data_IF_526167061862
#
_entry.id   IF_526167061862
#
_cell.length_a   1.000
_cell.length_b   1.000
_cell.length_c   1.000
_cell.angle_alpha   90.00
_cell.angle_beta   90.00
_cell.angle_gamma   90.00
#
_symmetry.space_group_name_H-M   'P 1'
#
loop_
_entity.id
_entity.type
_entity.pdbx_description
1 polymer ?
#
# COMPACT_ATOMS: atom_id res chain seq x y z
N UNK A 1 41.30 1.68 -13.29
CA UNK A 1 41.41 2.56 -11.64
C UNK A 1 39.95 3.10 -12.17
N UNK A 2 38.34 2.55 -12.16
CA UNK A 2 37.30 3.26 -12.21
C UNK A 2 35.78 3.00 -11.01
N UNK A 3 35.41 4.33 -11.12
CA UNK A 3 34.07 4.18 -10.29
C UNK A 3 34.26 3.32 -9.19
N UNK A 4 34.44 4.82 -8.01
CA UNK A 4 34.30 4.62 -6.74
C UNK A 4 33.47 6.12 -5.89
N UNK A 5 32.89 6.33 -7.06
CA UNK A 5 31.97 8.28 -6.45
C UNK A 5 30.69 8.09 -6.90
N UNK A 6 29.71 7.22 -6.94
CA UNK A 6 28.56 7.41 -7.15
C UNK A 6 27.27 6.25 -6.84
N UNK A 7 27.74 6.53 -5.61
CA UNK A 7 26.32 6.16 -4.40
C UNK A 7 26.40 6.50 -3.67
N UNK A 8 25.95 7.67 -3.50
CA UNK A 8 25.14 8.50 -2.39
C UNK A 8 24.42 9.32 -2.28
N UNK A 9 23.00 8.34 -3.31
CA UNK A 9 21.49 8.57 -3.06
C UNK A 9 20.74 7.59 -3.59
N UNK A 10 20.77 6.52 -2.35
CA UNK A 10 19.10 6.28 -2.00
C UNK A 10 18.88 5.25 -0.97
N UNK A 11 18.96 6.52 0.12
CA UNK A 11 18.63 5.68 1.00
C UNK A 11 16.53 5.32 0.77
N UNK A 12 16.21 4.09 1.25
CA UNK A 12 14.94 3.49 1.36
C UNK A 12 15.44 3.00 2.61
N UNK A 13 14.94 3.16 3.84
CA UNK A 13 15.37 2.45 4.66
C UNK A 13 14.77 1.14 5.58
N UNK A 14 15.16 0.21 6.11
CA UNK A 14 15.10 -0.66 7.04
C UNK A 14 13.87 0.08 7.71
N UNK A 15 13.52 1.48 8.22
CA UNK A 15 12.59 1.73 8.82
C UNK A 15 10.59 1.27 8.02
N UNK A 16 10.70 0.91 7.07
CA UNK A 16 9.37 0.56 6.27
C UNK A 16 8.84 -0.69 6.92
N UNK A 17 9.70 -1.61 7.09
CA UNK A 17 8.93 -2.88 8.08
C UNK A 17 8.53 -2.08 9.59
N UNK A 18 9.77 -1.54 10.18
CA UNK A 18 8.79 -1.25 11.38
C UNK A 18 8.01 -0.06 11.63
N UNK A 19 7.71 1.16 10.57
CA UNK A 19 7.10 2.01 10.72
C UNK A 19 5.92 1.19 9.78
N UNK A 20 5.49 -0.22 8.79
CA UNK A 20 3.86 -0.54 8.91
C UNK A 20 4.16 -1.40 9.78
N UNK A 21 4.57 -2.34 10.83
CA UNK A 21 4.25 -3.15 12.17
C UNK A 21 3.80 -1.77 13.27
N UNK A 22 4.32 -0.70 13.25
CA UNK A 22 4.05 0.55 14.13
C UNK A 22 3.02 1.20 13.84
N UNK A 23 2.59 0.91 12.52
CA UNK A 23 1.06 1.64 11.70
C UNK A 23 -0.36 0.31 12.03
N UNK A 24 0.63 -0.72 11.91
CA UNK A 24 -0.65 -1.80 12.10
C UNK A 24 -0.92 -1.88 13.50
N UNK A 25 -0.30 -1.56 14.75
CA UNK A 25 -0.17 -1.77 15.87
C UNK A 25 -1.51 -0.45 16.23
N UNK A 26 -1.13 0.66 15.59
CA UNK A 26 -1.57 1.97 15.85
C UNK A 26 -3.22 1.33 15.02
N UNK A 27 -3.42 0.87 14.14
CA UNK A 27 -4.76 0.93 13.65
C UNK A 27 -5.59 -0.96 14.37
N UNK A 28 -4.86 -1.27 15.35
CA UNK A 28 -5.39 -2.27 16.11
C UNK A 28 -5.82 -1.31 17.53
N UNK A 29 -5.69 -0.87 18.19
CA UNK A 29 -5.69 0.13 19.40
C UNK A 29 -6.46 1.30 19.21
N UNK A 30 -6.56 1.87 17.85
CA UNK A 30 -7.45 2.87 17.09
C UNK A 30 -8.69 2.92 17.72
N UNK A 31 -10.22 3.87 18.43
CA UNK A 31 -11.41 3.67 18.46
C UNK A 31 -12.26 3.58 17.10
N UNK A 32 -12.85 2.28 17.08
CA UNK A 32 -13.53 1.94 16.20
C UNK A 32 -13.93 3.45 15.01
N UNK A 33 -14.54 4.09 15.29
CA UNK A 33 -15.10 5.68 15.46
C UNK A 33 -14.36 6.29 14.29
N UNK A 34 -12.89 6.33 15.25
CA UNK A 34 -11.87 7.09 14.52
C UNK A 34 -10.73 6.12 13.05
N UNK A 35 -11.03 4.84 13.50
CA UNK A 35 -10.84 4.02 11.94
C UNK A 35 -11.53 3.93 11.17
N UNK A 36 -13.12 4.09 11.41
CA UNK A 36 -14.09 4.30 10.56
C UNK A 36 -13.89 5.33 9.90
N UNK A 37 -13.87 6.70 10.24
CA UNK A 37 -13.62 8.35 9.75
C UNK A 37 -12.01 8.02 8.88
N UNK A 38 -10.80 7.82 9.18
CA UNK A 38 -9.86 7.69 8.42
C UNK A 38 -9.86 6.80 7.41
N UNK A 39 -10.55 5.85 7.24
CA UNK A 39 -10.96 4.97 6.09
C UNK A 39 -11.35 5.37 5.18
N UNK A 40 -13.18 6.29 5.78
CA UNK A 40 -14.19 7.14 4.51
C UNK A 40 -12.95 8.23 4.26
N UNK A 41 -11.81 8.95 4.72
CA UNK A 41 -11.26 9.92 4.29
C UNK A 41 -10.42 9.38 3.41
N UNK A 42 -9.65 8.14 3.59
CA UNK A 42 -8.73 7.43 2.76
C UNK A 42 -9.09 7.20 1.55
N UNK A 43 -10.12 6.69 1.37
CA UNK A 43 -11.26 5.95 0.36
C UNK A 43 -11.47 7.27 -0.49
N UNK A 44 -11.57 8.33 -0.07
CA UNK A 44 -12.28 9.19 -1.34
C UNK A 44 -11.07 10.12 -1.31
N UNK A 45 -10.06 10.14 -0.95
CA UNK A 45 -8.69 10.62 -1.29
C UNK A 45 -7.78 10.32 -2.25
N UNK A 46 -8.11 8.19 -1.93
CA UNK A 46 -8.07 7.71 -3.50
C UNK A 46 -8.39 8.11 -4.84
N UNK A 47 -9.91 7.76 -4.49
CA UNK A 47 -10.49 8.43 -5.43
C UNK A 47 -10.58 9.67 -6.33
N UNK A 48 -10.08 10.36 -5.73
CA UNK A 48 -9.93 11.86 -5.79
C UNK A 48 -8.31 11.76 -6.45
N UNK A 49 -7.59 11.45 -5.82
CA UNK A 49 -5.75 12.06 -6.17
C UNK A 49 -5.38 10.61 -7.34
N UNK A 50 -5.96 9.14 -7.63
CA UNK A 50 -5.65 8.33 -8.01
C UNK A 50 -5.15 9.05 -9.50
N UNK A 51 -3.67 9.37 -10.06
CA UNK A 51 -3.72 9.33 -11.67
C UNK A 51 -4.37 8.10 -12.82
N UNK A 52 -6.03 7.96 -13.28
CA UNK A 52 -5.96 6.80 -13.60
C UNK A 52 -5.69 6.73 -14.95
N UNK A 53 -5.14 7.90 -15.65
CA UNK A 53 -3.88 7.56 -16.80
C UNK A 53 -2.84 6.60 -16.66
N UNK A 54 -2.66 6.99 -15.50
CA UNK A 54 -1.41 5.56 -14.94
C UNK A 54 -1.85 4.50 -15.55
N UNK A 55 -2.48 3.75 -15.17
CA UNK A 55 -2.76 2.51 -15.10
C UNK A 55 -3.88 2.66 -16.41
N UNK A 56 -4.50 3.19 -17.39
CA UNK A 56 -5.15 3.21 -18.64
C UNK A 56 -4.28 3.29 -19.46
N UNK A 57 -3.82 2.27 -20.59
CA UNK A 57 -3.76 2.30 -21.78
C UNK A 57 -5.53 2.51 -22.90
N UNK A 58 -6.11 2.06 -22.48
CA UNK A 58 -7.44 2.69 -23.17
C UNK A 58 -8.90 3.05 -22.27
N UNK A 59 -9.68 3.14 -22.96
CA UNK A 59 -11.34 4.11 -22.71
C UNK A 59 -12.06 3.24 -21.39
N UNK A 60 -11.57 1.76 -22.23
CA UNK A 60 -12.74 0.85 -21.37
C UNK A 60 -12.05 0.55 -20.01
N UNK A 61 -10.52 0.42 -19.80
CA UNK A 61 -9.82 0.16 -18.88
C UNK A 61 -10.20 1.56 -17.78
N UNK A 62 -10.34 2.63 -18.65
CA UNK A 62 -10.71 3.72 -17.47
C UNK A 62 -11.52 3.63 -17.01
N UNK A 63 -13.16 3.52 -17.56
CA UNK A 63 -14.32 2.88 -17.03
C UNK A 63 -14.07 2.29 -15.66
N UNK A 64 -13.41 1.40 -16.19
CA UNK A 64 -13.59 -0.21 -15.19
C UNK A 64 -12.65 0.59 -13.79
N UNK A 65 -11.45 0.85 -13.67
CA UNK A 65 -10.77 1.68 -12.50
C UNK A 65 -12.03 2.74 -12.01
N UNK A 66 -12.58 3.57 -12.91
CA UNK A 66 -13.37 4.65 -12.37
C UNK A 66 -14.67 4.04 -11.53
N UNK A 67 -14.84 2.67 -12.29
CA UNK A 67 -15.62 1.67 -11.22
C UNK A 67 -15.64 1.59 -10.42
N UNK A 68 -14.52 0.86 -9.93
CA UNK A 68 -14.08 0.22 -8.87
C UNK A 68 -13.55 1.42 -7.75
N UNK A 69 -13.04 2.55 -8.53
CA UNK A 69 -12.90 3.97 -7.28
C UNK A 69 -14.21 4.66 -6.84
N UNK A 70 -14.86 4.46 -7.38
CA UNK A 70 -16.78 4.66 -7.08
C UNK A 70 -17.17 3.71 -6.00
N UNK A 71 -16.42 2.27 -6.33
CA UNK A 71 -16.87 1.53 -5.43
C UNK A 71 -16.38 1.64 -4.33
N UNK A 72 -14.94 1.91 -4.25
CA UNK A 72 -14.11 2.10 -2.69
C UNK A 72 -14.93 3.86 -2.08
N UNK A 73 -14.94 4.74 -2.94
CA UNK A 73 -15.48 6.20 -1.96
C UNK A 73 -17.21 6.09 -1.68
N UNK A 74 -17.85 5.20 -1.92
CA UNK A 74 -19.29 4.85 -1.64
C UNK A 74 -19.44 4.94 -0.12
N UNK A 75 -20.54 4.92 -0.19
CA UNK A 75 -21.35 5.10 1.37
C UNK A 75 -21.00 4.07 2.47
N UNK A 76 -20.39 2.54 1.80
CA UNK A 76 -20.18 1.95 2.68
C UNK A 76 -18.60 1.15 2.32
N UNK A 77 -17.41 1.86 2.85
CA UNK A 77 -16.16 1.55 2.34
C UNK A 77 -15.78 -0.05 2.92
N UNK A 78 -16.47 -0.42 3.79
CA UNK A 78 -15.82 -1.83 4.63
C UNK A 78 -17.15 -2.52 4.31
N UNK A 79 -17.72 -2.34 3.31
CA UNK A 79 -18.73 -3.69 2.44
C UNK A 79 -17.84 -4.63 1.84
N UNK A 80 -18.56 -5.40 1.60
CA UNK A 80 -18.08 -6.62 0.61
C UNK A 80 -17.62 -6.20 -0.91
N UNK A 81 -18.58 -4.91 -1.55
CA UNK A 81 -18.10 -4.65 -2.44
C UNK A 81 -16.89 -3.62 -2.49
N UNK A 82 -16.84 -2.65 -1.62
CA UNK A 82 -15.57 -1.81 -1.56
C UNK A 82 -14.57 -2.56 -1.16
N UNK A 83 -14.73 -3.39 -0.38
CA UNK A 83 -13.18 -4.86 -0.16
C UNK A 83 -13.12 -5.60 -1.44
N UNK A 84 -13.75 -5.75 -2.58
CA UNK A 84 -13.84 -6.38 -3.60
C UNK A 84 -13.08 -5.33 -4.85
N UNK A 85 -13.59 -4.05 -4.74
CA UNK A 85 -12.73 -3.33 -5.45
C UNK A 85 -11.57 -2.54 -4.92
N UNK A 86 -11.31 -2.92 -3.61
CA UNK A 86 -10.19 -2.38 -3.54
C UNK A 86 -8.92 -3.77 -3.98
N UNK A 87 -9.08 -4.63 -3.61
CA UNK A 87 -8.40 -5.87 -4.27
C UNK A 87 -8.22 -6.13 -5.43
N UNK A 88 -9.45 -6.12 -6.18
CA UNK A 88 -9.38 -6.06 -7.88
C UNK A 88 -7.98 -4.41 -8.23
N UNK A 89 -8.35 -3.27 -7.34
CA UNK A 89 -7.11 -2.18 -8.11
C UNK A 89 -5.45 -2.45 -7.74
N UNK A 90 -5.82 -3.57 -6.37
CA UNK A 90 -4.30 -4.10 -6.28
C UNK A 90 -3.55 -4.68 -6.86
N UNK A 91 -4.54 -5.17 -7.48
CA UNK A 91 -4.32 -6.90 -8.21
C UNK A 91 -3.65 -5.83 -9.95
N UNK A 92 -4.43 -5.31 -10.21
CA UNK A 92 -4.32 -4.12 -11.16
C UNK A 92 -2.73 -3.39 -10.90
N UNK A 93 -2.40 -2.58 -10.31
CA UNK A 93 -1.26 -2.05 -9.65
C UNK A 93 0.09 -2.70 -9.56
N UNK A 94 -0.51 -4.23 -9.11
CA UNK A 94 0.59 -5.37 -8.92
C UNK A 94 1.21 -5.60 -10.40
N UNK A 95 0.21 -5.69 -11.37
CA UNK A 95 0.30 -5.79 -12.23
C UNK A 95 0.76 -4.77 -13.56
N UNK A 96 0.67 -3.88 -13.25
CA UNK A 96 1.64 -2.60 -13.97
C UNK A 96 2.79 -2.16 -13.06
N UNK A 97 2.85 -2.91 -12.01
CA UNK A 97 4.45 -2.50 -11.73
C UNK A 97 5.65 -4.11 -11.91
N UNK A 98 4.61 -4.85 -12.49
CA UNK A 98 5.52 -5.99 -13.15
C UNK A 98 5.81 -5.94 -14.45
N UNK A 99 5.35 -5.32 -15.41
CA UNK A 99 5.37 -4.38 -16.27
C UNK A 99 6.35 -3.45 -16.89
N UNK A 100 6.07 -2.57 -15.57
CA UNK A 100 6.74 -1.11 -15.46
C UNK A 100 8.72 -1.92 -14.83
N UNK A 101 8.73 -3.11 -14.15
CA UNK A 101 10.03 -3.48 -13.87
C UNK A 101 11.16 -3.82 -14.99
N UNK A 102 12.21 -2.94 -14.96
CA UNK A 102 13.34 -2.86 -15.38
C UNK A 102 14.77 -4.20 -15.05
N UNK A 103 14.53 -4.18 -14.05
CA UNK A 103 15.19 -5.46 -13.40
C UNK A 103 15.45 -5.69 -12.09
N UNK A 104 16.49 -6.13 -11.53
CA UNK A 104 16.89 -5.72 -10.20
C UNK A 104 18.21 -5.84 -10.01
N UNK A 105 18.97 -5.21 -9.03
CA UNK A 105 20.20 -4.79 -8.73
C UNK A 105 20.39 -5.29 -7.11
N UNK A 106 21.53 -6.24 -6.92
CA UNK A 106 21.79 -6.27 -5.25
C UNK A 106 22.23 -4.87 -4.82
N UNK A 107 21.65 -4.85 -3.68
CA UNK A 107 21.62 -3.66 -2.52
C UNK A 107 21.83 -3.83 -1.07
N UNK A 108 23.06 -3.18 -1.17
CA UNK A 108 24.06 -4.15 0.40
C UNK A 108 23.10 -2.68 1.79
N UNK A 109 22.96 -3.15 2.22
CA UNK A 109 22.31 -2.26 3.46
C UNK A 109 22.92 -2.98 4.72
N UNK A 110 23.82 -1.96 5.39
CA UNK A 110 24.63 -2.24 6.52
C UNK A 110 25.55 -1.22 6.83
N UNK A 111 26.30 -0.80 8.07
CA UNK A 111 27.03 -0.12 8.37
C UNK A 111 28.72 -0.60 8.02
N UNK A 112 29.95 0.56 7.72
CA UNK A 112 30.63 -0.16 8.01
C UNK A 112 31.81 0.17 9.70
N UNK A 113 31.34 -1.13 10.15
CA UNK A 113 32.10 -1.78 11.33
C UNK A 113 33.86 -1.33 11.08
N UNK A 114 34.57 -0.15 11.93
CA UNK A 114 35.99 -0.38 11.97
C UNK A 114 36.52 -1.43 12.27
N UNK A 115 36.02 -2.49 13.40
CA UNK A 115 36.65 -3.73 13.52
C UNK A 115 36.24 -4.83 12.52
N UNK A 116 35.34 -5.03 12.13
CA UNK A 116 34.63 -6.22 11.61
C UNK A 116 34.56 -5.92 9.87
N UNK A 117 34.48 -4.57 9.53
CA UNK A 117 34.24 -3.95 8.03
C UNK A 117 32.46 -4.02 7.66
N UNK A 118 32.50 -4.09 6.55
CA UNK A 118 30.77 -3.64 6.31
C UNK A 118 30.22 -4.87 6.58
N UNK A 119 29.07 -4.43 7.31
CA UNK A 119 28.13 -5.75 8.29
C UNK A 119 26.80 -5.04 8.20
N UNK A 120 26.03 -5.84 7.75
CA UNK A 120 24.63 -5.41 6.57
C UNK A 120 24.19 -6.74 6.01
N UNK A 121 22.70 -6.71 5.28
CA UNK A 121 22.02 -7.23 4.36
C UNK A 121 22.65 -7.19 3.27
N UNK A 122 22.30 -7.83 2.46
CA UNK A 122 21.93 -7.85 0.74
C UNK A 122 20.48 -7.99 0.68
N UNK A 123 19.91 -7.25 -0.12
CA UNK A 123 18.56 -7.57 -0.63
C UNK A 123 18.68 -7.20 -2.00
N UNK A 124 18.14 -8.13 -2.91
CA UNK A 124 17.34 -7.83 -4.10
C UNK A 124 16.45 -6.57 -4.41
N UNK A 125 16.77 -5.65 -4.66
CA UNK A 125 15.74 -4.39 -4.60
C UNK A 125 15.38 -4.38 -6.73
N UNK A 126 14.37 -3.87 -6.72
CA UNK A 126 13.55 -4.15 -8.07
C UNK A 126 14.06 -2.30 -8.62
N UNK A 127 14.19 -2.69 -9.63
CA UNK A 127 14.42 -1.39 -10.57
C UNK A 127 13.23 -0.98 -11.43
N UNK A 128 12.74 -0.41 -11.39
CA UNK A 128 11.42 0.46 -12.07
C UNK A 128 11.91 1.33 -12.92
N UNK A 129 10.68 1.68 -14.00
CA UNK A 129 11.01 3.05 -14.99
C UNK A 129 10.22 4.20 -13.98
N UNK A 130 10.17 5.42 -13.97
CA UNK A 130 9.60 6.57 -13.28
C UNK A 130 7.98 6.61 -13.32
N UNK A 131 7.62 5.52 -14.11
CA UNK A 131 5.88 5.26 -14.26
C UNK A 131 5.64 4.06 -13.14
N UNK A 132 6.86 3.09 -13.24
CA UNK A 132 6.71 2.16 -12.37
C UNK A 132 6.56 2.86 -10.65
N UNK A 133 8.07 3.54 -10.23
CA UNK A 133 7.79 4.46 -9.26
C UNK A 133 6.54 4.95 -8.59
N UNK A 134 5.86 5.68 -9.66
CA UNK A 134 4.47 6.65 -9.22
C UNK A 134 3.29 5.22 -9.02
N UNK A 135 3.33 3.94 -9.69
CA UNK A 135 2.88 3.26 -9.06
C UNK A 135 3.09 2.27 -8.20
N UNK A 136 4.21 2.39 -7.27
CA UNK A 136 4.64 1.51 -6.46
C UNK A 136 4.23 2.48 -5.22
N UNK A 137 4.16 3.95 -5.31
CA UNK A 137 3.59 4.90 -4.06
C UNK A 137 2.12 5.02 -3.99
N UNK A 138 1.71 4.88 -5.38
CA UNK A 138 -0.06 4.18 -5.29
C UNK A 138 -0.16 2.74 -4.77
N UNK A 139 0.71 1.97 -4.81
CA UNK A 139 0.17 0.27 -4.73
C UNK A 139 0.79 0.58 -2.82
N UNK A 140 1.54 1.02 -2.25
CA UNK A 140 1.81 0.79 -0.83
C UNK A 140 0.54 2.16 -0.29
N UNK A 141 0.43 3.36 -0.80
CA UNK A 141 -1.25 3.62 -0.37
C UNK A 141 -2.26 2.78 -0.59
N UNK A 142 -2.40 2.09 -1.54
CA UNK A 142 -3.76 1.09 -2.04
C UNK A 142 -3.32 -0.31 -0.35
N UNK A 143 -2.10 -0.23 -0.37
CA UNK A 143 -1.66 -2.06 0.50
C UNK A 143 -2.44 -1.19 2.07
N UNK A 144 -2.05 0.30 2.11
CA UNK A 144 -2.24 1.00 3.77
C UNK A 144 -3.77 0.88 3.92
N UNK A 145 -4.27 1.03 2.71
CA UNK A 145 -6.05 1.50 3.09
C UNK A 145 -6.72 -0.08 2.99
N UNK A 146 -6.14 -1.24 1.99
CA UNK A 146 -6.74 -2.69 2.59
C UNK A 146 -6.60 -2.88 3.32
N UNK A 147 -5.19 -2.64 4.18
CA UNK A 147 -5.33 -3.19 5.92
C UNK A 147 -6.19 -2.13 6.71
N UNK A 148 -6.69 -1.15 6.53
CA UNK A 148 -7.38 -1.08 7.38
C UNK A 148 -8.61 -0.77 7.18
N UNK A 149 -9.27 -1.26 5.98
CA UNK A 149 -10.62 -1.31 5.85
C UNK A 149 -11.12 -2.88 6.06
N UNK A 150 -9.92 -3.65 6.31
CA UNK A 150 -9.96 -5.39 6.93
C UNK A 150 -9.74 -5.09 8.26
N UNK A 151 -9.52 -4.68 9.00
CA UNK A 151 -9.56 -4.22 10.05
C UNK A 151 -10.78 -3.93 10.91
N UNK A 152 -11.26 -2.50 10.33
CA UNK A 152 -12.75 -2.20 10.35
C UNK A 152 -13.40 -2.64 10.17
N UNK A 153 -13.49 -3.81 9.59
CA UNK A 153 -14.58 -5.08 9.05
C UNK A 153 -14.73 -6.18 10.00
N UNK A 154 -13.53 -6.67 10.42
CA UNK A 154 -13.20 -7.34 11.31
C UNK A 154 -13.61 -6.58 12.66
N UNK A 155 -13.55 -5.70 13.05
CA UNK A 155 -14.07 -5.09 14.61
C UNK A 155 -15.80 -5.07 14.23
N UNK A 156 -15.90 -4.25 13.04
CA UNK A 156 -17.40 -4.33 13.53
C UNK A 156 -18.20 -5.42 13.03
N UNK A 157 -17.51 -6.68 12.27
CA UNK A 157 -18.48 -7.91 12.73
C UNK A 157 -18.62 -8.16 14.28
N UNK A 158 -17.28 -7.92 15.24
CA UNK A 158 -17.02 -8.69 16.41
C UNK A 158 -18.30 -8.19 17.14
N UNK A 159 -18.34 -6.60 17.00
CA UNK A 159 -19.13 -5.71 17.83
C UNK A 159 -20.49 -6.20 17.50
N UNK A 160 -21.11 -6.43 16.36
CA UNK A 160 -22.38 -7.23 15.89
C UNK A 160 -22.43 -8.78 16.68
N UNK A 161 -21.31 -9.50 15.95
CA UNK A 161 -22.18 -10.76 16.75
C UNK A 161 -21.98 -10.36 19.07
N UNK A 162 -21.10 -9.66 19.15
CA UNK A 162 -21.55 -9.08 20.92
C UNK A 162 -22.78 -8.82 20.92
N UNK A 163 -23.21 -7.78 19.87
CA UNK A 163 -24.59 -7.10 20.12
C UNK A 163 -25.69 -8.16 19.86
N UNK A 164 -25.31 -8.77 19.08
CA UNK A 164 -26.43 -10.26 18.92
C UNK A 164 -26.34 -11.09 20.43
N UNK A 165 -25.56 -11.53 21.31
CA UNK A 165 -25.63 -12.45 22.04
C UNK A 165 -26.20 -11.42 23.28
N UNK A 166 -26.12 -10.39 23.27
CA UNK A 166 -26.97 -9.70 24.50
C UNK A 166 -28.41 -9.34 24.53
N UNK A 167 -28.72 -9.09 22.97
CA UNK A 167 -30.11 -8.73 22.49
C UNK A 167 -31.28 -10.05 22.59
N UNK A 168 -31.12 -11.00 23.10
CA UNK A 168 -31.38 -12.16 23.70
C UNK A 168 -31.81 -12.64 24.95
#
# INVERSE_FOLDING_TARGET
>A
MGRFLKALRCAVPVTDFWRDWMNDIRLYVMPIEELAARTIVACRALAEDLPVNLLCSDAHQHRHIRGLLNDISGDDPAGPRALQSVGLLADILRAERETETLGYEDVFEGENDPEYGATGAVYRHRVLSDRGEAIEVWSNKLLYLARMVRILDARLRGERMVNRRFAG
#
